data_IF_934865697528
#
_entry.id   IF_934865697528
#
_cell.length_a   1.000
_cell.length_b   1.000
_cell.length_c   1.000
_cell.angle_alpha   90.00
_cell.angle_beta   90.00
_cell.angle_gamma   90.00
#
_symmetry.space_group_name_H-M   'P 1'
#
loop_
_entity.id
_entity.type
_entity.pdbx_description
1 polymer ?
#
# COMPACT_ATOMS: atom_id res chain seq x y z
N UNK A 1 5.55 0.71 15.45
CA UNK A 1 6.53 -0.42 14.73
C UNK A 1 5.64 -0.51 13.17
N UNK A 2 6.58 -0.09 11.59
CA UNK A 2 6.84 -0.16 10.88
C UNK A 2 6.17 -0.94 10.05
N UNK A 3 4.76 -1.10 9.87
CA UNK A 3 4.26 -2.00 8.60
C UNK A 3 5.21 -1.53 7.18
N UNK A 4 5.91 -2.82 6.99
CA UNK A 4 7.15 -2.39 5.92
C UNK A 4 5.75 -2.30 4.28
N UNK A 5 5.70 -1.60 3.45
CA UNK A 5 4.84 -1.49 2.36
C UNK A 5 4.92 -2.76 1.95
N UNK A 6 3.97 -3.13 1.20
CA UNK A 6 4.46 -4.32 0.09
C UNK A 6 5.31 -3.58 -1.13
N UNK A 7 5.79 -4.52 -1.55
CA UNK A 7 6.84 -4.13 -3.13
C UNK A 7 5.96 -4.94 -4.28
N UNK A 8 6.05 -4.09 -4.93
CA UNK A 8 5.20 -4.41 -6.26
C UNK A 8 6.41 -4.53 -7.29
N UNK A 9 6.54 -5.37 -8.14
CA UNK A 9 7.44 -5.52 -9.18
C UNK A 9 6.55 -5.65 -10.51
N UNK A 10 7.05 -5.17 -11.44
CA UNK A 10 6.56 -5.00 -12.73
C UNK A 10 7.66 -5.38 -13.84
N UNK A 11 7.17 -5.79 -14.94
CA UNK A 11 7.65 -5.95 -16.02
C UNK A 11 7.83 -4.81 -16.93
N UNK A 12 8.55 -3.93 -17.13
CA UNK A 12 8.59 -2.77 -17.71
C UNK A 12 9.77 -3.15 -18.84
N UNK A 13 10.78 -3.61 -18.78
CA UNK A 13 11.30 -3.60 -20.10
C UNK A 13 12.33 -4.88 -20.71
N UNK A 14 12.81 -4.97 -21.66
CA UNK A 14 13.58 -6.12 -21.74
C UNK A 14 15.19 -5.91 -20.91
N UNK A 15 15.24 -7.35 -20.48
CA UNK A 15 16.83 -7.95 -19.92
C UNK A 15 17.68 -8.06 -21.31
N UNK A 16 18.58 -8.44 -21.00
CA UNK A 16 19.59 -9.44 -21.62
C UNK A 16 19.44 -11.34 -21.43
N UNK A 17 18.77 -11.30 -20.03
CA UNK A 17 17.91 -12.35 -19.23
C UNK A 17 16.56 -12.70 -19.88
N UNK A 18 15.92 -11.50 -20.55
CA UNK A 18 14.74 -12.24 -21.42
C UNK A 18 14.33 -13.15 -23.00
N UNK A 19 13.63 -13.83 -23.03
CA UNK A 19 14.14 -14.54 -23.91
C UNK A 19 13.04 -14.14 -24.91
N UNK A 20 13.84 -13.23 -26.14
CA UNK A 20 13.41 -12.65 -27.30
C UNK A 20 13.11 -13.71 -28.63
N UNK A 21 13.58 -14.79 -28.78
CA UNK A 21 13.75 -15.52 -30.22
C UNK A 21 12.12 -16.05 -30.60
N UNK A 22 11.91 -15.45 -31.93
CA UNK A 22 10.20 -15.99 -31.82
C UNK A 22 9.31 -15.28 -30.73
N UNK A 23 10.08 -14.39 -30.05
CA UNK A 23 8.49 -13.57 -29.19
C UNK A 23 8.04 -12.04 -29.23
N UNK A 24 6.99 -12.72 -29.17
CA UNK A 24 6.27 -11.04 -29.41
C UNK A 24 5.93 -10.46 -27.80
N UNK A 25 6.61 -9.31 -27.61
CA UNK A 25 6.34 -8.76 -26.06
C UNK A 25 5.43 -7.33 -26.64
N UNK A 26 4.68 -7.15 -25.97
CA UNK A 26 4.02 -5.67 -25.27
C UNK A 26 3.52 -5.20 -24.52
N UNK A 27 3.66 -3.71 -23.83
CA UNK A 27 3.38 -3.73 -22.60
C UNK A 27 2.02 -2.55 -22.80
N UNK A 28 1.36 -2.71 -22.06
CA UNK A 28 0.27 -2.23 -22.00
C UNK A 28 0.06 -1.78 -20.18
N UNK A 29 -1.21 -1.01 -20.35
CA UNK A 29 -1.82 -0.10 -18.67
C UNK A 29 -1.87 -1.67 -17.81
N UNK A 30 -2.41 -2.85 -18.69
CA UNK A 30 -2.78 -4.16 -18.04
C UNK A 30 -1.69 -4.88 -17.87
N UNK A 31 -0.30 -4.67 -18.23
CA UNK A 31 0.75 -5.64 -17.88
C UNK A 31 1.24 -5.58 -19.17
N UNK A 32 2.45 -6.89 -19.21
CA UNK A 32 3.09 -7.72 -19.51
C UNK A 32 2.89 -9.05 -21.04
N UNK A 33 2.23 -8.50 -22.16
CA UNK A 33 1.37 -9.40 -22.85
C UNK A 33 3.01 -10.21 -23.47
N UNK A 34 3.45 -11.41 -23.30
CA UNK A 34 4.67 -12.04 -23.93
C UNK A 34 3.64 -13.50 -25.01
N UNK A 35 3.92 -13.37 -26.36
CA UNK A 35 3.14 -14.36 -26.98
C UNK A 35 4.58 -15.05 -27.60
N UNK A 36 4.75 -16.68 -27.11
CA UNK A 36 5.73 -17.56 -28.04
C UNK A 36 5.28 -19.00 -28.11
N UNK A 37 4.66 -19.47 -29.09
CA UNK A 37 3.72 -20.64 -28.99
C UNK A 37 5.20 -21.78 -29.64
N UNK A 38 6.32 -21.29 -30.29
CA UNK A 38 7.46 -22.14 -30.06
C UNK A 38 8.47 -22.22 -29.09
N UNK A 39 8.30 -21.74 -28.20
CA UNK A 39 8.95 -21.46 -26.80
C UNK A 39 9.66 -22.84 -26.75
N UNK A 40 10.61 -23.42 -26.41
CA UNK A 40 10.61 -24.79 -25.62
C UNK A 40 10.69 -24.61 -23.83
N UNK A 41 10.14 -25.74 -23.31
CA UNK A 41 9.58 -26.08 -22.14
C UNK A 41 11.16 -25.40 -21.15
N UNK A 42 11.18 -25.33 -19.95
CA UNK A 42 12.06 -25.26 -19.31
C UNK A 42 13.11 -24.11 -19.31
N UNK A 43 12.92 -23.38 -19.76
CA UNK A 43 13.66 -21.82 -20.52
C UNK A 43 13.27 -20.67 -19.67
N UNK A 44 14.00 -20.35 -19.44
CA UNK A 44 13.81 -19.08 -18.44
C UNK A 44 12.86 -17.95 -19.42
N UNK A 45 11.88 -17.41 -19.39
CA UNK A 45 11.15 -16.14 -20.30
C UNK A 45 11.93 -15.07 -19.72
N UNK A 46 11.44 -14.53 -18.26
CA UNK A 46 12.33 -13.42 -18.00
C UNK A 46 12.91 -13.55 -16.46
N UNK A 47 14.11 -13.01 -16.07
CA UNK A 47 14.82 -12.75 -15.22
C UNK A 47 14.94 -11.28 -14.25
N UNK A 48 14.35 -11.38 -12.70
CA UNK A 48 14.48 -10.21 -11.88
C UNK A 48 15.26 -9.84 -10.85
N UNK A 49 16.39 -9.11 -10.89
CA UNK A 49 17.61 -9.41 -9.97
C UNK A 49 17.21 -8.02 -8.82
N UNK A 50 17.85 -8.39 -7.66
CA UNK A 50 17.99 -7.47 -6.26
C UNK A 50 18.44 -6.83 -6.30
N UNK A 51 20.40 -7.09 -6.99
CA UNK A 51 21.39 -7.07 -7.62
C UNK A 51 21.94 -6.43 -9.05
N UNK A 52 22.04 -5.53 -9.51
CA UNK A 52 22.77 -5.16 -10.75
C UNK A 52 24.35 -4.95 -11.08
N UNK A 53 24.92 -5.25 -11.78
CA UNK A 53 26.40 -4.27 -12.05
C UNK A 53 26.13 -3.49 -12.93
N UNK A 54 25.92 -2.14 -12.90
CA UNK A 54 25.91 -1.22 -13.87
C UNK A 54 26.64 -0.97 -15.11
N UNK A 55 27.95 -2.07 -14.96
CA UNK A 55 28.72 -1.90 -15.94
C UNK A 55 28.41 -3.05 -17.06
N UNK A 56 27.80 -4.16 -16.48
CA UNK A 56 26.95 -5.07 -17.26
C UNK A 56 26.13 -5.27 -17.57
N UNK A 57 24.57 -4.72 -16.65
CA UNK A 57 23.59 -4.57 -16.59
C UNK A 57 23.22 -3.29 -16.80
N UNK A 58 22.21 -2.80 -18.01
CA UNK A 58 22.06 -1.46 -18.16
C UNK A 58 20.85 -0.83 -17.35
N UNK A 59 20.56 -2.00 -16.45
CA UNK A 59 19.13 -1.80 -15.97
C UNK A 59 19.57 -1.75 -14.26
N UNK A 60 18.51 -0.72 -13.18
CA UNK A 60 18.30 -1.08 -12.23
C UNK A 60 18.07 -1.86 -11.38
N UNK A 61 18.18 -2.40 -10.17
CA UNK A 61 17.85 -3.82 -9.82
C UNK A 61 16.06 -3.55 -9.65
N UNK A 62 15.64 -4.92 -10.07
CA UNK A 62 14.22 -4.57 -10.21
C UNK A 62 13.69 -5.29 -8.42
N UNK A 63 14.68 -5.75 -7.76
CA UNK A 63 13.69 -6.64 -6.55
C UNK A 63 14.31 -5.75 -4.94
N UNK A 64 13.28 -5.32 -3.98
CA UNK A 64 14.00 -5.26 -2.87
C UNK A 64 14.70 -5.79 -2.05
N UNK A 65 15.33 -5.43 -1.14
CA UNK A 65 16.48 -5.99 0.01
C UNK A 65 15.65 -6.64 0.49
N UNK A 66 15.41 -7.74 0.78
CA UNK A 66 15.33 -8.63 1.80
C UNK A 66 15.67 -9.26 3.11
N UNK A 67 15.30 -9.03 4.15
CA UNK A 67 16.01 -9.33 5.91
C UNK A 67 16.22 -10.90 5.47
N UNK A 68 17.46 -11.35 6.01
CA UNK A 68 17.68 -12.75 6.30
C UNK A 68 17.00 -12.94 7.32
N UNK A 69 16.52 -14.62 7.48
CA UNK A 69 15.65 -15.43 8.49
C UNK A 69 14.38 -14.69 8.38
N UNK A 70 13.71 -13.71 7.56
CA UNK A 70 12.15 -13.51 7.40
C UNK A 70 11.96 -14.47 6.61
N UNK A 71 10.49 -14.22 6.53
CA UNK A 71 9.65 -15.05 5.67
C UNK A 71 9.03 -14.38 5.18
N UNK A 72 8.36 -14.54 3.92
CA UNK A 72 7.73 -13.08 2.94
C UNK A 72 7.24 -14.27 2.16
N UNK A 73 5.92 -13.56 1.90
CA UNK A 73 4.42 -13.90 0.74
C UNK A 73 4.78 -13.41 -0.27
N UNK A 74 4.90 -13.78 -1.29
CA UNK A 74 4.83 -13.61 -2.70
C UNK A 74 3.52 -14.01 -3.47
N UNK A 75 3.42 -12.93 -3.81
CA UNK A 75 1.85 -13.20 -4.79
C UNK A 75 2.52 -13.16 -6.14
N UNK A 76 2.00 -13.71 -7.05
CA UNK A 76 2.51 -13.49 -8.59
C UNK A 76 1.15 -13.27 -9.29
N UNK A 77 1.02 -11.85 -10.00
CA UNK A 77 -0.20 -11.79 -10.75
C UNK A 77 -0.17 -11.85 -12.10
N UNK A 78 -0.79 -13.13 -13.04
CA UNK A 78 -0.36 -13.57 -14.13
C UNK A 78 -1.72 -14.20 -14.72
N UNK A 79 -2.23 -13.81 -15.99
CA UNK A 79 -3.18 -14.83 -16.80
C UNK A 79 -1.74 -15.71 -17.60
N UNK A 80 -2.26 -16.95 -17.96
CA UNK A 80 -1.37 -17.69 -18.84
C UNK A 80 -2.29 -18.80 -19.60
N UNK A 81 -1.79 -19.01 -21.22
CA UNK A 81 -2.87 -19.74 -21.83
C UNK A 81 -1.34 -20.74 -22.43
N UNK A 82 -1.57 -22.06 -22.41
CA UNK A 82 -2.53 -23.11 -21.56
C UNK A 82 -2.07 -22.91 -19.97
N UNK A 83 -3.51 -23.25 -19.44
CA UNK A 83 -3.16 -22.51 -17.78
C UNK A 83 -1.89 -23.79 -17.18
N UNK A 84 -1.51 -23.69 -16.45
CA UNK A 84 -0.54 -24.16 -15.35
C UNK A 84 0.96 -24.17 -16.70
N UNK A 85 1.04 -23.35 -17.12
CA UNK A 85 2.11 -23.46 -18.40
C UNK A 85 2.95 -22.43 -18.38
N UNK A 86 3.06 -22.22 -16.76
CA UNK A 86 4.79 -21.24 -16.37
C UNK A 86 4.61 -21.79 -14.79
N UNK A 87 6.02 -21.39 -14.76
CA UNK A 87 5.98 -21.23 -12.65
C UNK A 87 7.23 -20.71 -12.26
N UNK A 88 7.46 -20.37 -11.61
CA UNK A 88 8.40 -19.21 -10.95
C UNK A 88 9.58 -19.65 -10.13
N UNK A 89 10.70 -19.32 -9.83
CA UNK A 89 11.46 -19.88 -9.31
C UNK A 89 12.77 -18.80 -8.66
N UNK A 90 12.43 -18.61 -7.14
CA UNK A 90 13.36 -17.83 -6.71
C UNK A 90 14.73 -18.59 -6.09
N UNK A 91 15.88 -17.61 -6.56
CA UNK A 91 16.96 -18.60 -6.29
C UNK A 91 17.81 -17.58 -5.83
N UNK A 92 18.13 -17.65 -3.92
CA UNK A 92 19.31 -16.98 -3.22
C UNK A 92 21.08 -17.73 -3.70
N UNK A 93 21.79 -16.66 -3.97
CA UNK A 93 22.99 -16.57 -4.09
C UNK A 93 23.82 -15.82 -2.47
N UNK A 94 25.04 -16.83 -2.77
CA UNK A 94 26.32 -16.17 -1.90
C UNK A 94 26.75 -14.97 -2.26
N UNK A 95 27.61 -14.36 -1.30
CA UNK A 95 28.26 -13.22 -1.88
C UNK A 95 29.34 -13.84 -3.27
N UNK A 96 29.56 -14.90 -2.93
CA UNK A 96 30.61 -15.66 -4.13
C UNK A 96 29.74 -16.06 -5.75
N UNK A 97 28.42 -15.50 -5.35
CA UNK A 97 27.29 -15.92 -6.96
C UNK A 97 27.19 -17.54 -6.50
N UNK A 98 27.86 -18.15 -5.83
CA UNK A 98 27.12 -19.61 -4.92
C UNK A 98 25.56 -20.00 -5.26
N UNK A 99 24.64 -20.91 -5.66
CA UNK A 99 23.42 -20.87 -5.04
C UNK A 99 23.53 -21.44 -3.56
N UNK A 100 22.74 -20.69 -2.49
CA UNK A 100 22.54 -21.37 -1.28
C UNK A 100 21.37 -22.00 -1.25
N UNK A 101 19.70 -22.09 -1.88
CA UNK A 101 19.29 -22.05 -1.71
C UNK A 101 18.07 -22.18 -3.31
N UNK A 102 16.67 -22.53 -3.38
CA UNK A 102 15.64 -22.01 -4.22
C UNK A 102 14.76 -22.89 -4.04
N UNK A 103 13.37 -22.03 -4.49
CA UNK A 103 12.54 -22.49 -3.74
C UNK A 103 11.29 -22.06 -5.27
N UNK A 104 10.77 -23.82 -5.63
CA UNK A 104 10.18 -23.58 -6.94
C UNK A 104 8.35 -22.73 -6.41
N UNK A 105 7.97 -22.32 -7.13
CA UNK A 105 6.14 -21.71 -7.18
C UNK A 105 5.49 -21.88 -8.36
N UNK A 106 4.54 -22.69 -8.15
CA UNK A 106 3.72 -23.29 -9.66
C UNK A 106 2.61 -22.93 -9.32
N UNK A 107 2.34 -21.90 -8.17
CA UNK A 107 1.01 -21.51 -7.79
C UNK A 107 1.31 -19.80 -7.87
N UNK A 108 0.17 -19.25 -7.81
CA UNK A 108 0.11 -18.05 -8.06
C UNK A 108 0.45 -17.16 -6.66
N UNK A 109 0.93 -18.09 -5.34
CA UNK A 109 1.42 -17.53 -4.15
C UNK A 109 2.14 -18.69 -3.54
N UNK A 110 2.73 -18.21 -2.85
CA UNK A 110 4.01 -19.11 -1.91
C UNK A 110 4.54 -18.09 -0.56
N UNK A 111 4.97 -18.85 0.53
CA UNK A 111 5.96 -18.30 1.20
C UNK A 111 6.95 -18.74 1.06
N UNK A 112 8.29 -17.65 1.27
CA UNK A 112 9.78 -18.17 1.21
C UNK A 112 10.14 -17.66 2.33
N UNK A 113 10.90 -18.41 3.16
CA UNK A 113 11.86 -17.93 3.44
C UNK A 113 13.13 -17.67 3.28
N UNK A 114 14.13 -16.48 3.32
CA UNK A 114 15.34 -15.79 2.85
C UNK A 114 15.88 -16.73 3.83
N UNK A 115 17.04 -17.69 3.36
CA UNK A 115 18.13 -18.08 4.08
C UNK A 115 19.69 -17.35 5.23
N UNK A 116 19.70 -17.64 5.73
CA UNK A 116 21.18 -16.44 6.66
C UNK A 116 22.06 -16.34 5.55
N UNK A 117 22.35 -17.14 4.57
CA UNK A 117 23.55 -17.23 3.43
C UNK A 117 23.23 -16.49 2.41
N UNK A 118 22.16 -15.68 2.52
CA UNK A 118 21.52 -15.04 1.38
C UNK A 118 22.38 -13.58 1.00
N UNK A 119 23.04 -13.50 0.07
CA UNK A 119 23.61 -11.93 -0.12
C UNK A 119 22.88 -11.26 -1.21
N UNK A 120 22.29 -11.91 -2.26
CA UNK A 120 21.27 -11.90 -3.46
C UNK A 120 20.39 -13.08 -3.85
N UNK A 121 19.57 -12.36 -4.61
CA UNK A 121 18.39 -13.67 -5.06
C UNK A 121 17.93 -13.18 -6.44
N UNK A 122 17.68 -13.77 -7.22
CA UNK A 122 16.64 -13.69 -8.35
C UNK A 122 15.35 -14.04 -8.13
N UNK A 123 14.29 -13.86 -9.37
CA UNK A 123 13.10 -14.47 -9.51
C UNK A 123 13.41 -14.82 -11.09
N UNK A 124 13.10 -16.02 -11.55
CA UNK A 124 13.16 -16.59 -12.75
C UNK A 124 11.52 -17.28 -12.95
N UNK A 125 11.43 -16.55 -14.46
CA UNK A 125 9.65 -17.14 -14.75
C UNK A 125 10.04 -17.91 -15.80
N UNK A 126 9.81 -19.24 -15.75
CA UNK A 126 10.03 -20.72 -16.47
C UNK A 126 8.65 -20.63 -17.34
N UNK A 127 8.91 -20.79 -18.27
CA UNK A 127 8.54 -21.82 -19.66
C UNK A 127 7.55 -22.44 -19.37
N UNK A 128 6.59 -23.48 -18.81
CA UNK A 128 6.04 -25.03 -19.34
C UNK A 128 4.91 -24.90 -20.72
N UNK A 129 5.47 -24.69 -21.32
CA UNK A 129 4.67 -24.66 -22.66
C UNK A 129 3.31 -23.72 -22.84
N UNK A 130 3.76 -22.87 -22.36
CA UNK A 130 3.47 -21.94 -22.47
C UNK A 130 3.12 -21.11 -24.04
N UNK A 131 1.88 -20.52 -24.69
CA UNK A 131 1.85 -20.15 -25.90
C UNK A 131 1.72 -18.46 -25.77
N UNK A 132 0.84 -18.19 -24.71
CA UNK A 132 0.29 -16.80 -24.37
C UNK A 132 0.49 -16.53 -22.57
N UNK A 133 0.97 -15.48 -22.40
CA UNK A 133 1.55 -14.86 -20.77
C UNK A 133 0.69 -13.89 -20.91
N UNK A 134 -0.27 -13.31 -19.75
CA UNK A 134 -0.31 -12.13 -19.40
C UNK A 134 0.17 -11.57 -17.98
N UNK A 135 1.62 -10.78 -17.84
CA UNK A 135 2.01 -10.66 -16.49
C UNK A 135 1.88 -9.40 -16.21
N UNK A 136 1.15 -9.15 -14.77
CA UNK A 136 0.81 -8.00 -13.94
C UNK A 136 1.95 -7.59 -13.28
N UNK A 137 2.04 -8.07 -12.32
CA UNK A 137 3.31 -8.13 -11.27
C UNK A 137 3.62 -9.17 -10.08
N UNK A 138 4.77 -8.85 -9.60
CA UNK A 138 4.90 -9.82 -8.57
C UNK A 138 4.18 -9.07 -6.92
N UNK A 139 3.85 -8.68 -6.23
CA UNK A 139 3.77 -8.39 -4.97
C UNK A 139 4.66 -9.66 -3.36
N UNK A 140 5.82 -8.28 -3.01
CA UNK A 140 6.06 -8.89 -1.90
C UNK A 140 6.21 -8.71 -0.79
N UNK A 141 5.89 -9.39 0.41
CA UNK A 141 4.88 -8.56 1.63
C UNK A 141 5.98 -9.48 2.45
N UNK A 142 6.40 -8.79 3.72
CA UNK A 142 6.84 -9.68 4.83
C UNK A 142 5.63 -10.30 5.64
N UNK A 143 5.73 -11.83 5.05
CA UNK A 143 5.21 -12.73 5.67
C UNK A 143 5.10 -12.98 7.58
N UNK A 144 4.79 -11.89 8.28
CA UNK A 144 4.64 -12.02 9.88
C UNK A 144 4.16 -13.38 9.98
N UNK A 145 4.79 -14.17 10.83
CA UNK A 145 3.94 -15.58 11.67
C UNK A 145 2.90 -15.11 11.69
N UNK A 146 1.71 -15.80 10.72
CA UNK A 146 0.53 -14.98 11.24
C UNK A 146 -0.20 -16.34 12.48
N UNK A 147 0.41 -15.73 13.60
CA UNK A 147 -0.46 -16.10 14.57
C UNK A 147 -1.87 -14.88 14.20
N UNK A 148 -2.74 -15.76 13.60
CA UNK A 148 -4.28 -15.12 13.67
C UNK A 148 -4.48 -13.76 14.29
N UNK A 149 -4.10 -12.61 13.94
CA UNK A 149 -4.26 -11.37 14.47
C UNK A 149 -5.34 -10.91 13.47
N UNK A 150 -6.89 -11.29 14.15
CA UNK A 150 -7.64 -10.92 13.51
C UNK A 150 -6.91 -8.62 13.86
N UNK A 151 -6.50 -8.28 13.05
CA UNK A 151 -5.68 -6.80 13.24
C UNK A 151 -7.40 -5.88 12.43
N UNK A 152 -8.08 -6.15 13.38
CA UNK A 152 -9.43 -4.97 13.49
C UNK A 152 -9.30 -3.67 13.30
N UNK A 153 -10.15 -3.13 12.87
CA UNK A 153 -10.13 -1.40 13.13
C UNK A 153 -9.91 -1.27 14.61
N UNK A 154 -8.34 -0.77 14.82
CA UNK A 154 -8.38 -0.24 16.08
C UNK A 154 -7.95 1.32 16.52
N UNK A 155 -8.79 1.88 17.66
CA UNK A 155 -8.91 3.28 18.22
C UNK A 155 -7.67 3.55 19.00
N UNK A 156 -6.73 4.56 18.90
CA UNK A 156 -5.71 4.40 20.10
C UNK A 156 -6.42 4.81 21.54
N UNK A 157 -5.54 4.80 22.41
CA UNK A 157 -5.97 5.77 23.51
C UNK A 157 -6.13 7.33 23.15
N UNK A 158 -6.72 8.05 24.15
CA UNK A 158 -6.80 9.49 24.07
C UNK A 158 -5.57 10.11 24.25
N UNK A 159 -5.02 10.88 23.22
CA UNK A 159 -3.70 11.57 23.27
C UNK A 159 -3.78 12.85 23.63
N UNK A 160 -3.34 13.88 24.37
CA UNK A 160 -3.27 14.81 25.18
C UNK A 160 -4.79 15.20 25.77
N UNK A 161 -5.21 14.36 26.91
CA UNK A 161 -6.64 14.64 27.14
C UNK A 161 -6.35 16.16 27.67
N UNK A 162 -7.94 16.72 27.29
CA UNK A 162 -7.78 18.22 28.02
C UNK A 162 -9.66 18.36 28.92
N UNK A 163 -9.97 17.80 29.80
CA UNK A 163 -11.16 18.29 29.93
C UNK A 163 -11.99 19.58 29.66
N UNK A 164 -11.00 20.46 29.97
CA UNK A 164 -12.01 21.41 29.29
C UNK A 164 -12.27 21.89 28.04
N UNK A 165 -11.84 21.23 26.96
CA UNK A 165 -12.03 21.38 25.63
C UNK A 165 -13.37 19.86 25.26
N UNK A 166 -14.65 20.05 24.74
CA UNK A 166 -16.53 19.25 25.39
C UNK A 166 -15.33 18.72 23.34
N UNK A 167 -14.31 18.69 22.99
CA UNK A 167 -14.42 17.96 22.07
C UNK A 167 -13.26 16.81 21.60
N UNK A 168 -13.46 16.23 20.34
CA UNK A 168 -12.12 14.80 20.18
C UNK A 168 -12.38 14.91 18.54
N UNK A 169 -10.96 15.03 18.41
CA UNK A 169 -10.33 14.32 17.45
C UNK A 169 -10.20 13.34 16.86
N UNK A 170 -10.51 12.93 16.30
CA UNK A 170 -10.28 11.29 15.40
C UNK A 170 -9.61 11.21 13.82
N UNK A 171 -8.20 10.83 14.07
CA UNK A 171 -7.52 11.06 12.72
C UNK A 171 -7.23 9.36 12.33
N UNK A 172 -7.99 9.62 10.83
CA UNK A 172 -7.89 8.41 9.95
C UNK A 172 -6.67 8.00 9.33
N UNK A 173 -5.85 7.29 10.10
CA UNK A 173 -4.07 7.01 9.73
C UNK A 173 -4.23 6.13 9.39
N UNK A 174 -3.52 6.13 7.60
CA UNK A 174 -3.41 4.74 6.94
C UNK A 174 -2.45 4.38 8.05
N UNK A 175 -1.99 2.95 7.77
CA UNK A 175 -1.46 1.91 8.30
C UNK A 175 0.16 2.09 8.99
N UNK A 176 0.39 2.93 8.55
CA UNK A 176 1.72 3.68 8.51
C UNK A 176 1.15 4.72 10.24
N UNK A 177 1.69 4.72 11.37
CA UNK A 177 1.06 5.21 12.40
C UNK A 177 1.84 6.74 11.72
N UNK A 178 1.16 8.02 12.91
CA UNK A 178 1.32 9.26 12.42
C UNK A 178 2.62 9.91 13.41
N UNK A 179 3.26 10.33 13.29
CA UNK A 179 4.64 11.18 13.87
C UNK A 179 3.63 11.98 15.42
N UNK A 180 4.24 11.40 16.23
CA UNK A 180 3.48 12.24 17.58
C UNK A 180 4.21 14.02 17.66
N UNK A 181 4.94 14.64 16.90
CA UNK A 181 5.07 16.06 16.56
C UNK A 181 3.54 16.46 16.08
N UNK A 182 3.22 15.73 14.76
CA UNK A 182 2.21 16.08 14.08
C UNK A 182 0.93 16.31 14.82
N UNK A 183 0.69 15.66 16.45
CA UNK A 183 -0.21 15.39 17.03
C UNK A 183 -0.11 16.32 18.36
N UNK A 184 0.46 16.29 18.62
CA UNK A 184 1.72 16.84 19.56
C UNK A 184 0.38 18.02 20.69
N UNK A 185 -0.01 19.09 19.34
CA UNK A 185 -0.84 20.42 19.68
C UNK A 185 -2.67 19.93 19.76
N UNK A 186 -2.81 18.90 19.10
CA UNK A 186 -4.58 18.54 19.11
C UNK A 186 -4.71 17.76 20.45
N UNK A 187 -5.41 18.22 21.12
CA UNK A 187 -6.12 17.53 22.46
C UNK A 187 -7.46 17.06 22.02
N UNK A 188 -7.35 16.14 23.27
CA UNK A 188 -8.57 15.31 23.05
C UNK A 188 -8.46 14.52 21.83
N UNK A 189 -7.36 13.81 21.26
CA UNK A 189 -7.27 13.27 20.21
C UNK A 189 -7.58 11.74 19.69
N UNK A 190 -7.39 11.32 18.89
CA UNK A 190 -7.76 9.70 19.30
C UNK A 190 -7.19 9.05 17.31
N UNK A 191 -6.29 8.01 17.16
CA UNK A 191 -5.55 7.69 15.97
C UNK A 191 -6.77 6.29 15.67
N UNK A 192 -7.26 6.12 14.85
CA UNK A 192 -7.97 5.07 14.33
C UNK A 192 -7.28 4.44 12.92
N UNK A 193 -6.65 3.47 13.10
CA UNK A 193 -6.10 2.43 12.26
C UNK A 193 -6.28 1.15 11.78
N UNK A 194 -5.13 0.75 11.16
CA UNK A 194 -5.77 -0.58 11.08
C UNK A 194 -7.37 -0.48 10.01
N UNK A 195 -7.59 0.25 9.64
CA UNK A 195 -8.81 0.10 8.48
C UNK A 195 -8.53 0.34 7.38
N UNK A 196 -10.05 -0.74 5.77
CA UNK A 196 -9.47 -1.25 4.79
C UNK A 196 -10.83 -0.15 3.95
N UNK A 197 -9.96 0.42 3.25
CA UNK A 197 -11.38 1.72 2.23
C UNK A 197 -12.26 0.13 1.64
N UNK A 198 -11.73 -0.89 1.47
CA UNK A 198 -12.26 -2.37 1.14
C UNK A 198 -13.49 -2.64 1.74
N UNK A 199 -13.81 -1.78 3.34
CA UNK A 199 -14.42 -2.80 4.61
C UNK A 199 -15.85 -2.96 4.02
N UNK A 200 -16.02 -4.33 4.40
CA UNK A 200 -18.14 -4.25 4.54
C UNK A 200 -18.31 -3.69 5.05
N UNK A 201 -19.77 -3.52 5.16
CA UNK A 201 -21.07 -2.75 5.74
C UNK A 201 -20.89 -2.99 7.21
N UNK A 202 -20.51 -4.09 7.38
CA UNK A 202 -20.82 -4.48 8.94
C UNK A 202 -19.76 -3.77 9.62
N UNK A 203 -18.22 -4.16 9.08
CA UNK A 203 -16.85 -3.27 9.73
C UNK A 203 -17.12 -1.93 9.74
N UNK A 204 -17.67 -0.93 9.20
CA UNK A 204 -18.29 0.08 9.20
C UNK A 204 -18.63 0.51 10.40
N UNK A 205 -20.21 -0.27 10.09
CA UNK A 205 -21.20 -0.07 11.23
C UNK A 205 -20.39 -0.67 12.97
N UNK A 206 -19.85 -1.22 12.96
CA UNK A 206 -19.33 -2.06 14.12
C UNK A 206 -18.29 -0.65 14.53
N UNK A 207 -17.43 -0.19 13.62
CA UNK A 207 -16.39 1.12 13.77
C UNK A 207 -17.21 2.46 14.38
N UNK A 208 -18.50 2.50 13.77
CA UNK A 208 -19.01 3.47 14.51
C UNK A 208 -19.61 3.12 15.75
N UNK A 209 -19.96 2.37 16.23
CA UNK A 209 -20.59 2.13 17.36
C UNK A 209 -19.27 2.17 18.28
N UNK A 210 -17.82 1.38 18.23
CA UNK A 210 -16.71 1.60 19.01
C UNK A 210 -16.10 3.27 19.13
N UNK A 211 -16.69 3.93 17.83
CA UNK A 211 -15.99 5.60 18.17
C UNK A 211 -17.22 5.95 19.16
N UNK A 212 -18.68 5.86 18.73
CA UNK A 212 -19.74 5.94 19.89
C UNK A 212 -19.73 5.84 21.08
N UNK A 213 -18.73 5.12 21.30
CA UNK A 213 -18.81 4.62 22.51
C UNK A 213 -17.51 5.33 23.35
N UNK A 214 -16.27 5.07 22.66
CA UNK A 214 -15.30 5.94 23.44
C UNK A 214 -15.36 7.38 23.13
N UNK A 215 -16.40 8.18 22.28
CA UNK A 215 -16.41 9.91 22.26
C UNK A 215 -17.80 10.15 22.88
N UNK A 216 -17.92 9.06 23.79
CA UNK A 216 -19.56 9.67 24.94
C UNK A 216 -19.83 10.93 25.78
N UNK A 217 -19.88 11.99 25.11
CA UNK A 217 -19.24 13.33 25.92
C UNK A 217 -18.87 14.30 25.37
N UNK A 218 -18.25 14.07 24.22
CA UNK A 218 -17.71 15.04 23.59
C UNK A 218 -17.88 15.28 22.16
N UNK A 219 -18.24 16.20 21.42
CA UNK A 219 -18.60 16.64 19.58
C UNK A 219 -16.95 15.97 19.01
N UNK A 220 -17.57 14.91 17.68
CA UNK A 220 -16.69 14.66 17.17
C UNK A 220 -16.05 15.25 15.97
N UNK A 221 -15.07 15.20 15.80
CA UNK A 221 -13.93 15.80 14.55
C UNK A 221 -13.59 14.81 13.88
N UNK A 222 -13.46 14.44 12.86
CA UNK A 222 -13.01 13.45 12.02
C UNK A 222 -12.15 14.08 10.97
N UNK A 223 -10.53 13.61 10.97
CA UNK A 223 -9.92 14.09 10.20
C UNK A 223 -8.81 13.21 9.14
N UNK A 224 -9.09 13.91 8.20
CA UNK A 224 -8.12 12.50 6.93
C UNK A 224 -7.00 13.31 6.18
N UNK A 225 -6.00 13.02 5.73
CA UNK A 225 -5.21 14.08 5.22
C UNK A 225 -4.50 13.24 4.13
N UNK A 226 -5.54 12.08 3.49
CA UNK A 226 -4.29 11.54 2.09
C UNK A 226 -5.87 11.33 1.49
N UNK A 227 -5.77 10.84 0.30
CA UNK A 227 -6.97 10.16 -0.82
C UNK A 227 -7.81 9.13 0.18
N UNK A 228 -6.86 7.67 1.00
CA UNK A 228 -7.82 6.94 1.68
C UNK A 228 -8.17 7.52 3.27
N UNK A 229 -7.70 8.17 3.27
CA UNK A 229 -8.32 8.70 4.54
C UNK A 229 -9.17 9.87 5.03
N UNK A 230 -8.89 10.54 3.53
CA UNK A 230 -10.30 11.32 3.24
C UNK A 230 -11.89 10.88 2.91
N UNK A 231 -11.32 9.81 2.30
CA UNK A 231 -12.83 8.81 2.18
C UNK A 231 -12.99 8.08 3.62
N UNK A 232 -12.38 7.76 4.17
CA UNK A 232 -12.61 6.88 5.30
C UNK A 232 -13.32 7.70 5.96
N UNK A 233 -12.73 9.40 6.38
CA UNK A 233 -13.73 10.25 7.65
C UNK A 233 -15.05 10.74 6.74
N UNK A 234 -14.91 10.87 5.28
CA UNK A 234 -15.81 11.03 4.43
C UNK A 234 -16.92 9.86 4.97
N UNK A 235 -16.85 8.99 4.87
CA UNK A 235 -18.41 7.59 4.81
C UNK A 235 -18.78 7.68 6.65
N UNK A 236 -17.50 7.61 7.51
CA UNK A 236 -17.79 7.40 8.90
C UNK A 236 -18.45 9.10 9.28
N UNK A 237 -18.24 9.96 9.07
CA UNK A 237 -18.97 11.30 8.98
C UNK A 237 -20.11 10.98 8.76
N UNK A 238 -20.43 11.11 7.50
CA UNK A 238 -21.75 10.63 7.43
C UNK A 238 -22.70 10.05 8.66
N UNK A 239 -22.01 9.20 8.84
CA UNK A 239 -22.81 8.21 10.33
C UNK A 239 -22.90 8.93 11.48
N UNK A 240 -21.91 9.81 11.82
CA UNK A 240 -21.84 10.21 12.82
C UNK A 240 -22.27 11.77 13.37
N UNK A 241 -22.62 12.60 11.94
CA UNK A 241 -22.86 13.74 12.12
C UNK A 241 -21.67 14.76 12.27
N UNK A 242 -20.54 14.30 12.44
CA UNK A 242 -19.52 14.94 12.87
C UNK A 242 -18.88 16.02 12.09
N UNK A 243 -18.12 16.83 12.17
CA UNK A 243 -17.41 17.98 11.37
C UNK A 243 -16.72 17.17 10.76
N UNK A 244 -16.20 17.40 9.54
CA UNK A 244 -15.12 16.62 8.55
C UNK A 244 -13.82 17.62 7.94
N UNK A 245 -12.98 17.47 8.17
CA UNK A 245 -11.55 17.78 7.80
C UNK A 245 -10.52 16.90 7.11
N UNK A 246 -10.82 17.46 5.35
CA UNK A 246 -9.99 16.77 4.47
C UNK A 246 -9.16 17.46 3.70
N UNK A 247 -8.50 16.55 3.44
CA UNK A 247 -7.37 17.51 2.10
C UNK A 247 -7.65 17.56 0.65
N UNK A 248 -7.67 18.87 -0.35
CA UNK A 248 -8.06 18.83 -1.48
C UNK A 248 -7.78 17.78 -2.47
N UNK A 249 -6.98 16.70 -1.93
CA UNK A 249 -6.78 15.70 -2.76
C UNK A 249 -7.77 14.86 -2.98
N UNK A 250 -8.68 14.91 -4.10
CA UNK A 250 -9.75 14.10 -4.30
C UNK A 250 -9.72 13.33 -5.51
N UNK A 251 -10.09 12.15 -5.86
CA UNK A 251 -10.19 11.47 -6.46
C UNK A 251 -10.71 11.92 -7.71
N UNK A 252 -9.65 12.76 -8.96
CA UNK A 252 -10.49 12.61 -10.73
C UNK A 252 -10.98 11.36 -10.60
N UNK A 253 -11.88 10.75 -10.30
CA UNK A 253 -12.44 9.66 -10.86
C UNK A 253 -14.10 10.27 -10.44
N UNK A 254 -14.75 10.90 -11.51
CA UNK A 254 -16.06 10.37 -11.23
C UNK A 254 -16.76 9.06 -11.61
N UNK A 255 -16.59 8.13 -11.04
CA UNK A 255 -16.98 6.75 -11.73
C UNK A 255 -17.39 5.92 -10.26
N UNK A 256 -18.92 5.74 -10.05
CA UNK A 256 -18.98 4.73 -9.07
C UNK A 256 -18.90 4.50 -7.60
N UNK A 257 -19.43 5.27 -6.89
CA UNK A 257 -19.92 5.17 -5.57
C UNK A 257 -21.29 4.90 -5.68
N UNK A 258 -21.45 3.91 -5.73
CA UNK A 258 -23.34 3.40 -5.21
C UNK A 258 -23.57 4.69 -5.04
N UNK A 259 -25.17 5.47 -5.09
CA UNK A 259 -25.58 6.10 -4.80
C UNK A 259 -25.91 6.53 -3.86
N UNK A 260 -25.15 7.19 -2.58
CA UNK A 260 -25.11 7.54 -1.52
C UNK A 260 -25.80 8.98 -1.34
N UNK A 261 -27.28 9.21 -1.19
CA UNK A 261 -27.88 10.10 -1.12
C UNK A 261 -27.37 11.04 -0.11
N UNK A 262 -27.72 12.62 -0.98
CA UNK A 262 -27.03 13.19 0.15
C UNK A 262 -27.18 13.36 1.37
N UNK A 263 -26.57 13.48 2.24
CA UNK A 263 -26.50 13.27 3.63
C UNK A 263 -26.02 15.04 3.73
N UNK A 264 -27.08 15.93 3.84
CA UNK A 264 -27.34 17.00 4.12
C UNK A 264 -26.93 17.83 5.74
N UNK A 265 -26.08 17.11 6.39
CA UNK A 265 -25.89 17.35 7.64
C UNK A 265 -24.80 17.26 7.93
N UNK A 266 -23.35 17.45 7.48
CA UNK A 266 -21.64 17.03 7.75
C UNK A 266 -21.21 18.25 7.13
N UNK A 267 -20.41 18.82 8.24
CA UNK A 267 -20.05 20.42 7.90
C UNK A 267 -18.82 19.83 7.44
N UNK A 268 -18.26 20.10 5.98
CA UNK A 268 -16.66 19.23 5.25
C UNK A 268 -15.86 20.96 5.28
N UNK A 269 -14.71 20.34 6.01
CA UNK A 269 -13.87 21.77 5.71
C UNK A 269 -12.81 21.34 4.97
N UNK A 270 -12.16 21.91 3.82
CA UNK A 270 -10.73 21.71 3.83
C UNK A 270 -9.88 22.58 3.95
N UNK A 271 -8.75 21.26 4.14
CA UNK A 271 -6.97 22.59 4.68
C UNK A 271 -6.46 21.65 3.79
N UNK A 272 -5.45 22.58 3.66
CA UNK A 272 -4.09 22.64 2.74
C UNK A 272 -2.90 22.84 3.66
N UNK A 273 -2.00 21.88 3.48
CA UNK A 273 -0.48 21.87 4.02
C UNK A 273 -0.06 23.26 3.52
N UNK A 274 0.87 24.40 4.51
CA UNK A 274 1.56 25.63 4.42
C UNK A 274 2.81 25.69 3.27
N UNK A 275 2.69 24.42 2.74
CA UNK A 275 3.42 24.18 1.40
C UNK A 275 3.71 24.83 0.24
N UNK A 276 4.01 25.82 -0.49
CA UNK A 276 4.16 26.45 -1.48
C UNK A 276 4.05 24.95 -2.48
N UNK A 277 3.24 24.02 -2.96
CA UNK A 277 3.80 23.32 -3.77
C UNK A 277 4.02 23.81 -5.22
N UNK A 278 5.46 23.88 -5.18
CA UNK A 278 6.44 24.29 -6.71
C UNK A 278 6.43 23.18 -7.40
N UNK A 279 6.19 23.48 -8.73
CA UNK A 279 5.98 22.41 -9.78
C UNK A 279 7.13 21.49 -9.95
N UNK A 280 8.32 21.21 -8.78
CA UNK A 280 8.85 20.39 -8.39
C UNK A 280 8.60 19.33 -7.55
N UNK A 281 7.80 20.09 -6.68
CA UNK A 281 7.60 19.40 -5.89
C UNK A 281 6.01 17.93 -6.08
N UNK A 282 5.50 18.52 -7.20
CA UNK A 282 4.25 17.53 -8.32
C UNK A 282 5.26 16.34 -8.71
N UNK A 283 6.36 16.00 -9.23
CA UNK A 283 6.93 14.92 -9.29
C UNK A 283 7.39 14.47 -8.11
N UNK A 284 7.80 15.00 -7.25
CA UNK A 284 7.90 13.54 -6.17
C UNK A 284 6.50 12.99 -4.83
N UNK A 285 5.80 13.99 -5.81
CA UNK A 285 4.45 13.60 -4.70
C UNK A 285 3.67 12.10 -4.63
N UNK A 286 4.28 10.71 -5.33
CA UNK A 286 4.17 9.69 -5.06
C UNK A 286 5.05 9.27 -4.37
N UNK A 287 5.78 9.70 -3.56
CA UNK A 287 6.83 9.20 -3.24
C UNK A 287 6.62 10.16 -1.43
N UNK A 288 6.39 11.31 -1.38
CA UNK A 288 5.94 12.01 -0.39
C UNK A 288 4.92 11.37 0.91
N UNK A 289 5.85 11.35 2.16
CA UNK A 289 4.73 10.72 3.07
C UNK A 289 3.40 11.90 3.39
N UNK A 290 2.58 11.40 2.80
CA UNK A 290 1.35 12.15 2.87
C UNK A 290 1.20 13.37 4.40
N UNK A 291 1.29 12.33 5.41
CA UNK A 291 0.98 12.59 7.15
C UNK A 291 1.26 14.71 7.04
N UNK A 292 2.38 14.94 6.36
CA UNK A 292 2.87 16.39 6.34
C UNK A 292 1.71 17.30 6.29
N UNK A 293 0.69 16.94 5.49
CA UNK A 293 -0.24 17.95 4.91
C UNK A 293 -1.48 17.93 6.44
N UNK A 294 -1.11 17.70 7.87
CA UNK A 294 -1.78 18.03 8.85
C UNK A 294 -1.20 19.06 9.52
N UNK A 295 0.06 19.65 9.21
CA UNK A 295 0.31 20.75 9.69
C UNK A 295 -0.19 22.12 9.03
N UNK A 296 -0.75 21.79 8.18
CA UNK A 296 -2.07 22.67 7.91
C UNK A 296 -3.39 23.21 8.85
N UNK A 297 -3.73 22.11 9.42
CA UNK A 297 -4.59 21.85 10.48
C UNK A 297 -4.71 23.35 11.40
N UNK A 298 -5.42 24.17 11.59
CA UNK A 298 -6.06 24.86 12.17
C UNK A 298 -6.10 24.31 14.06
N UNK A 299 -5.09 24.23 14.55
CA UNK A 299 -5.08 23.45 15.65
C UNK A 299 -5.79 24.52 16.82
N UNK A 300 -5.89 25.58 17.13
CA UNK A 300 -7.09 26.55 17.35
C UNK A 300 -8.42 26.16 17.19
N UNK A 301 -8.49 25.87 15.87
CA UNK A 301 -10.26 25.82 15.55
C UNK A 301 -10.45 24.24 16.14
N UNK A 302 -9.74 23.06 15.96
CA UNK A 302 -9.74 22.09 16.18
C UNK A 302 -10.03 21.81 18.20
N UNK A 303 -9.09 22.68 18.74
CA UNK A 303 -9.63 22.51 19.99
C UNK A 303 -10.65 23.64 20.60
N UNK A 304 -10.83 24.15 20.16
CA UNK A 304 -12.44 24.99 20.41
C UNK A 304 -12.56 26.27 20.33
N UNK A 305 -11.23 27.00 19.99
CA UNK A 305 -11.18 28.13 20.02
C UNK A 305 -11.87 28.70 18.50
N UNK A 306 -12.27 30.02 18.65
CA UNK A 306 -13.23 30.78 17.96
C UNK A 306 -12.14 31.70 16.63
N UNK A 307 -12.77 31.46 15.66
CA UNK A 307 -11.73 32.27 14.42
C UNK A 307 -12.49 33.67 14.82
N UNK A 308 -11.51 34.57 14.92
CA UNK A 308 -11.57 36.06 14.44
C UNK A 308 -11.97 36.28 12.95
#
# INVERSE_FOLDING_TARGET
>A
MSDKHPFNIRWTHVTKDTFMYGTKLKWSSTGALFENALMPSGIVIHEWKMMTDFQTDVNVPDLPILKKNCTYHFYFDYDVQPENSIYFKVIFKRRNGTTCGFQIIKTHEADVTVPEDTFSYVIQMINAASTQLLFRQITIKEARLEIHRKDGVRISSMQNPNVNVARTTLIFAPKEGLDSELIKGIQNCMLVTGWDVKASTYEITHLVEMIKEKTKGYRCQLVGYDKRSNKMAKLIGNHLKATIFVTSDTDNAQENAPNIHDAKDSTIVIYQGNETVTQSCQWLDAVLNKSHQLRGLNVQRLNGGQIE
#
